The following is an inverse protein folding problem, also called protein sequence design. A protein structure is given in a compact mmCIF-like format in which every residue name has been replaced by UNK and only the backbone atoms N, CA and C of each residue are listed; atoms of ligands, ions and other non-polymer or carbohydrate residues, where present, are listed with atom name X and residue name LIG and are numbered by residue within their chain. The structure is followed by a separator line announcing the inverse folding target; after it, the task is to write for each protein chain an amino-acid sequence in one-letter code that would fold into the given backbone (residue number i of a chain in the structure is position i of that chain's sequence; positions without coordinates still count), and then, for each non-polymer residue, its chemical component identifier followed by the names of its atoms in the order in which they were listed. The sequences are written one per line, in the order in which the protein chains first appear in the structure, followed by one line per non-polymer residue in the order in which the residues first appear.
data_IF_764885749292
#
_entry.id   IF_764885749292
#
_cell.length_a   1.000
_cell.length_b   1.000
_cell.length_c   1.000
_cell.angle_alpha   90.00
_cell.angle_beta   90.00
_cell.angle_gamma   90.00
#
_symmetry.space_group_name_H-M   'P 1'
#
loop_
_entity.id
_entity.type
_entity.pdbx_description
1 polymer ?
#
# COMPACT_ATOMS: atom_id res chain seq x y z
N UNK A 1 -9.40 2.93 -19.31
CA UNK A 1 -10.53 3.51 -17.86
C UNK A 1 -10.40 2.89 -16.78
N UNK A 2 -10.66 3.09 -16.14
CA UNK A 2 -10.61 3.05 -14.59
C UNK A 2 -11.21 1.97 -13.75
N UNK A 3 -11.04 1.43 -13.78
CA UNK A 3 -11.35 -0.38 -13.05
C UNK A 3 -12.97 0.25 -12.31
N UNK A 4 -12.75 1.42 -11.73
CA UNK A 4 -13.71 2.08 -10.63
C UNK A 4 -14.36 3.27 -11.51
N UNK A 5 -15.15 2.75 -12.66
CA UNK A 5 -16.18 4.00 -13.46
C UNK A 5 -15.24 5.32 -13.32
N UNK A 6 -16.15 6.11 -14.25
CA UNK A 6 -15.48 7.63 -14.67
C UNK A 6 -15.04 8.72 -13.83
N UNK A 7 -15.23 7.89 -12.65
CA UNK A 7 -14.74 9.20 -11.74
C UNK A 7 -14.34 8.24 -9.97
N UNK A 8 -13.15 7.87 -9.96
CA UNK A 8 -12.23 6.95 -9.03
C UNK A 8 -12.41 7.84 -7.72
N UNK A 9 -12.47 9.06 -7.63
CA UNK A 9 -12.35 10.07 -6.52
C UNK A 9 -13.30 10.15 -5.61
N UNK A 10 -14.77 9.95 -6.21
CA UNK A 10 -16.48 10.24 -5.95
C UNK A 10 -16.60 8.50 -5.43
N UNK A 11 -15.94 7.70 -5.82
CA UNK A 11 -16.23 6.18 -5.94
C UNK A 11 -15.58 6.33 -4.37
N UNK A 12 -14.11 6.31 -4.63
CA UNK A 12 -13.16 6.24 -2.99
C UNK A 12 -13.99 7.21 -1.95
N UNK A 13 -14.11 8.07 -2.24
CA UNK A 13 -14.74 9.21 -1.07
C UNK A 13 -16.05 8.66 -0.62
N UNK A 14 -17.05 8.25 -1.16
CA UNK A 14 -18.38 7.76 -0.54
C UNK A 14 -17.91 6.32 0.02
N UNK A 15 -16.95 5.79 -0.40
CA UNK A 15 -16.31 4.27 0.49
C UNK A 15 -16.36 4.75 2.22
N UNK A 16 -15.18 5.99 1.42
CA UNK A 16 -14.98 6.30 3.71
C UNK A 16 -15.30 7.25 4.22
N UNK A 17 -16.54 7.66 3.68
CA UNK A 17 -17.81 8.17 4.35
C UNK A 17 -18.67 7.05 4.90
N UNK A 18 -18.73 6.11 4.14
CA UNK A 18 -19.60 5.29 4.61
C UNK A 18 -19.07 4.19 5.18
N UNK A 19 -18.10 3.10 4.67
CA UNK A 19 -17.90 1.79 5.54
C UNK A 19 -16.75 1.47 4.25
N UNK A 20 -15.37 1.40 4.73
CA UNK A 20 -14.30 0.78 4.09
C UNK A 20 -14.55 -0.06 3.97
N UNK A 21 -14.53 -1.76 3.37
CA UNK A 21 -14.57 -3.14 3.77
C UNK A 21 -13.49 -3.37 4.09
N UNK A 22 -12.38 -2.50 3.42
CA UNK A 22 -10.99 -3.28 3.82
C UNK A 22 -10.72 -2.76 5.06
N UNK A 23 -10.99 -1.94 5.49
CA UNK A 23 -10.54 -0.61 6.65
C UNK A 23 -11.18 -1.43 8.05
N UNK A 24 -10.08 -2.67 8.69
CA UNK A 24 -10.40 -3.68 9.73
C UNK A 24 -9.97 -3.02 10.84
N UNK A 25 -9.00 -2.48 10.81
CA UNK A 25 -8.82 -1.09 11.98
C UNK A 25 -7.35 -1.37 12.70
N UNK A 26 -6.74 -2.04 12.14
CA UNK A 26 -5.04 -2.87 12.28
C UNK A 26 -4.73 -3.28 10.79
N UNK A 27 -3.14 -3.15 10.55
CA UNK A 27 -2.53 -3.94 9.81
C UNK A 27 -3.08 -4.86 9.22
N UNK A 28 -3.53 -5.41 7.74
CA UNK A 28 -3.35 -6.82 7.40
C UNK A 28 -2.20 -7.62 8.36
N UNK A 29 -2.69 -8.93 8.55
CA UNK A 29 -1.69 -9.42 9.53
C UNK A 29 -0.53 -10.40 8.96
N UNK A 30 -1.01 -10.65 7.15
CA UNK A 30 -0.03 -11.14 6.32
C UNK A 30 1.03 -10.00 6.14
N UNK A 31 0.86 -8.20 6.13
CA UNK A 31 1.47 -7.73 6.07
C UNK A 31 2.40 -7.35 8.01
N UNK A 32 1.90 -7.51 8.84
CA UNK A 32 2.51 -7.29 10.20
C UNK A 32 3.47 -8.36 10.01
N UNK A 33 3.28 -9.37 9.84
CA UNK A 33 4.11 -10.96 9.37
C UNK A 33 5.12 -10.47 8.95
N UNK A 34 4.89 -9.88 7.67
CA UNK A 34 5.94 -9.57 6.70
C UNK A 34 7.15 -8.74 7.10
N UNK A 35 6.78 -7.44 7.91
CA UNK A 35 6.91 -6.50 8.97
C UNK A 35 8.36 -7.01 9.67
N UNK A 36 8.15 -8.47 10.71
CA UNK A 36 8.29 -8.69 11.48
C UNK A 36 9.64 -9.56 10.85
N UNK A 37 9.21 -10.64 10.15
CA UNK A 37 10.44 -10.66 9.10
C UNK A 37 11.37 -9.99 8.31
N UNK A 38 11.30 -9.23 7.92
CA UNK A 38 11.70 -7.90 7.06
C UNK A 38 12.21 -6.78 7.57
N UNK A 39 12.43 -6.44 8.39
CA UNK A 39 12.01 -4.75 9.00
C UNK A 39 12.37 -3.84 8.09
N UNK A 40 11.63 -2.92 7.69
CA UNK A 40 11.40 -1.76 6.95
C UNK A 40 12.48 -0.74 7.07
N UNK A 41 13.44 -0.09 6.37
CA UNK A 41 14.25 1.13 6.21
C UNK A 41 13.43 2.30 6.80
N UNK A 42 14.10 3.57 7.25
CA UNK A 42 13.30 4.50 7.09
C UNK A 42 14.17 5.48 6.37
N UNK A 43 13.36 6.11 6.04
CA UNK A 43 11.77 6.55 6.17
C UNK A 43 11.16 5.59 5.31
N UNK A 44 10.11 5.69 5.75
CA UNK A 44 8.80 4.63 4.65
C UNK A 44 7.88 5.88 4.44
N UNK A 45 7.69 5.21 2.86
CA UNK A 45 5.95 5.58 2.79
C UNK A 45 5.13 4.55 2.35
N UNK A 46 4.03 4.87 2.67
CA UNK A 46 2.60 4.39 2.78
C UNK A 46 1.34 4.56 1.62
N UNK A 47 1.56 3.82 0.37
CA UNK A 47 1.14 4.28 -0.74
C UNK A 47 -0.69 3.88 -0.76
N UNK A 48 -1.56 4.87 -1.10
CA UNK A 48 -2.73 4.32 -0.85
C UNK A 48 -3.01 4.34 0.52
N UNK A 49 -2.49 4.93 1.55
CA UNK A 49 -2.67 4.68 3.04
C UNK A 49 -4.02 4.40 4.02
N UNK A 50 -4.94 5.08 2.88
CA UNK A 50 -7.01 5.12 3.22
C UNK A 50 -6.43 5.66 4.86
N UNK A 51 -7.38 5.21 5.82
CA UNK A 51 -7.66 5.62 6.83
C UNK A 51 -6.09 5.41 8.25
N UNK A 52 -5.23 4.88 6.95
CA UNK A 52 -3.76 5.22 8.26
C UNK A 52 -3.75 4.10 8.73
N UNK A 53 -4.15 3.04 9.34
CA UNK A 53 -3.78 2.04 10.23
C UNK A 53 -2.47 1.04 9.98
N UNK A 54 -1.89 0.74 8.92
CA UNK A 54 -0.59 0.78 8.67
C UNK A 54 0.61 1.15 8.91
N UNK A 55 0.36 2.66 8.25
CA UNK A 55 1.55 3.66 8.82
C UNK A 55 1.46 4.18 10.41
N UNK A 56 0.09 3.69 10.86
CA UNK A 56 0.45 3.94 12.51
C UNK A 56 0.65 2.64 12.99
N UNK A 57 0.65 1.64 12.59
CA UNK A 57 1.11 0.42 13.15
C UNK A 57 2.57 0.70 12.96
N UNK A 58 3.50 1.09 11.61
CA UNK A 58 4.91 0.94 11.26
C UNK A 58 5.30 2.31 12.53
N UNK A 59 4.76 3.59 12.67
CA UNK A 59 4.91 4.75 13.47
C UNK A 59 5.08 4.18 14.99
N UNK A 60 3.91 2.84 15.47
CA UNK A 60 4.43 2.56 17.21
C UNK A 60 5.55 1.56 16.81
N UNK A 61 6.10 1.49 16.04
CA UNK A 61 7.12 0.52 15.90
C UNK A 61 8.47 1.42 15.93
N UNK A 62 8.03 2.48 15.98
CA UNK A 62 9.74 3.43 15.80
C UNK A 62 10.28 4.16 14.54
N UNK A 63 8.84 4.09 13.48
CA UNK A 63 9.64 4.33 12.54
C UNK A 63 9.16 5.68 11.81
N UNK A 64 9.82 6.17 10.97
CA UNK A 64 9.63 7.55 10.29
C UNK A 64 8.32 7.58 9.17
N UNK A 65 7.53 7.39 8.91
CA UNK A 65 6.57 7.31 8.49
C UNK A 65 5.73 8.60 7.53
N UNK A 66 5.44 8.02 6.34
CA UNK A 66 4.67 9.52 5.59
C UNK A 66 3.48 8.71 4.67
N UNK A 67 2.33 8.67 5.15
CA UNK A 67 0.88 7.82 4.52
C UNK A 67 0.20 8.73 3.09
N UNK A 68 -0.11 8.24 2.28
CA UNK A 68 -0.31 9.52 0.93
C UNK A 68 -1.72 8.69 0.39
N UNK A 69 -2.34 9.25 0.49
CA UNK A 69 -3.88 8.98 -0.16
C UNK A 69 -4.79 10.02 -1.05
N UNK A 70 -5.03 10.07 -2.35
CA UNK A 70 -5.98 11.13 -2.83
C UNK A 70 -7.01 11.21 -2.68
N UNK A 71 -7.65 10.56 -1.60
CA UNK A 71 -9.20 10.69 -0.87
C UNK A 71 -8.86 11.51 0.23
N UNK A 72 -9.43 12.71 0.34
CA UNK A 72 -9.69 13.44 1.45
C UNK A 72 -9.51 13.50 2.55
N UNK A 73 -11.11 12.61 2.71
CA UNK A 73 -11.69 11.99 3.27
C UNK A 73 -11.03 10.73 4.29
N UNK A 74 -10.24 10.03 3.83
CA UNK A 74 -9.36 8.97 4.29
C UNK A 74 -8.16 9.44 4.77
N UNK A 75 -7.32 10.72 4.42
CA UNK A 75 -6.16 11.63 5.18
C UNK A 75 -7.20 11.68 6.09
N UNK A 76 -8.01 12.75 6.53
CA UNK A 76 -8.99 13.02 7.23
C UNK A 76 -9.26 12.11 8.76
N UNK A 77 -9.64 11.11 8.45
CA UNK A 77 -9.84 9.61 9.33
C UNK A 77 -8.22 9.17 9.31
N UNK A 78 -7.52 9.07 9.32
CA UNK A 78 -6.40 9.43 9.66
C UNK A 78 -5.49 9.92 10.51
N UNK A 79 -5.83 11.56 9.61
CA UNK A 79 -5.24 12.65 10.82
C UNK A 79 -5.81 12.45 12.23
N UNK A 80 -7.40 12.09 12.31
CA UNK A 80 -8.02 11.99 13.49
C UNK A 80 -7.63 10.74 14.39
N UNK A 81 -7.45 9.78 13.86
CA UNK A 81 -6.43 8.72 14.55
C UNK A 81 -5.11 9.24 14.99
N UNK A 82 -4.55 9.67 14.07
CA UNK A 82 -2.70 10.50 14.94
C UNK A 82 -3.25 11.48 16.38
N UNK A 83 -4.51 12.35 16.50
CA UNK A 83 -4.49 13.09 17.07
C UNK A 83 -4.82 11.94 18.94
N UNK A 84 -5.13 11.38 18.50
CA UNK A 84 -5.28 10.03 19.84
C UNK A 84 -4.40 9.26 20.45
N UNK A 85 -2.84 9.31 19.38
CA UNK A 85 -2.05 8.59 19.67
C UNK A 85 -1.27 8.99 20.31
N UNK A 86 -0.09 8.30 21.45
CA UNK A 86 1.26 8.97 22.21
C UNK A 86 1.56 10.09 21.04
N UNK A 87 2.44 11.25 22.24
CA UNK A 87 2.96 11.99 21.49
C UNK A 87 4.38 12.00 20.28
N UNK A 88 5.06 10.84 21.26
CA UNK A 88 6.30 10.16 20.40
C UNK A 88 5.92 9.28 18.85
N UNK A 89 4.93 8.94 18.93
CA UNK A 89 4.60 7.88 17.65
C UNK A 89 4.11 9.12 17.08
N UNK A 90 3.50 10.03 17.36
CA UNK A 90 2.89 11.35 16.29
C UNK A 90 3.62 12.13 15.81
N UNK A 91 4.97 11.79 16.15
CA UNK A 91 6.01 12.32 15.81
C UNK A 91 6.80 12.53 14.65
N UNK A 92 6.68 10.99 14.85
CA UNK A 92 6.77 10.16 13.34
C UNK A 92 6.32 9.58 12.16
N UNK A 93 4.84 10.34 12.28
CA UNK A 93 3.99 9.71 11.57
C UNK A 93 3.39 11.69 10.83
N UNK A 94 3.39 11.22 9.58
CA UNK A 94 2.41 12.53 9.05
C UNK A 94 1.64 11.62 7.08
N UNK A 95 0.21 12.31 7.41
CA UNK A 95 -0.23 12.36 6.70
C UNK A 95 -0.60 13.26 5.76
N UNK A 96 -0.91 12.90 3.94
CA UNK A 96 -0.88 14.36 3.07
C UNK A 96 -2.07 13.78 1.72
N UNK A 97 -2.61 14.84 1.37
CA UNK A 97 -3.33 14.26 -0.18
C UNK A 97 -2.43 14.67 -1.05
N UNK A 98 -2.40 13.23 -1.53
CA UNK A 98 -1.10 13.56 -2.90
C UNK A 98 -1.84 11.97 -3.61
N UNK A 99 -1.55 11.96 -5.32
CA UNK A 99 -1.48 11.24 -5.64
C UNK A 99 -0.56 10.11 -5.63
N UNK A 100 -1.34 8.74 -5.40
CA UNK A 100 -0.10 7.54 -4.99
C UNK A 100 0.26 6.88 -6.14
N UNK A 101 -0.01 7.40 -7.59
CA UNK A 101 0.77 6.62 -8.74
C UNK A 101 1.44 7.59 -8.86
N UNK A 102 2.21 9.28 -7.96
CA UNK A 102 2.84 9.50 -9.22
C UNK A 102 3.76 10.43 -7.47
N UNK A 103 4.38 8.93 -7.07
CA UNK A 103 5.08 9.36 -5.25
C UNK A 103 6.36 10.34 -5.74
N UNK A 104 7.22 10.28 -6.81
CA UNK A 104 8.16 11.36 -7.55
C UNK A 104 7.82 12.65 -7.34
N UNK A 105 6.68 13.24 -6.53
CA UNK A 105 5.93 14.47 -6.68
C UNK A 105 6.29 14.77 -5.43
N UNK A 106 6.73 13.83 -4.56
CA UNK A 106 7.20 14.35 -3.41
C UNK A 106 8.46 14.99 -3.05
N UNK A 107 9.12 14.26 -3.76
CA UNK A 107 10.80 14.93 -3.77
C UNK A 107 11.57 14.28 -2.99
N UNK A 108 10.80 13.32 -2.62
CA UNK A 108 12.00 12.50 -1.13
C UNK A 108 12.16 11.25 -1.12
N UNK A 109 13.35 10.68 -0.55
CA UNK A 109 13.66 8.92 -1.02
C UNK A 109 13.12 8.33 0.05
N UNK A 110 12.66 6.98 0.08
CA UNK A 110 12.37 6.29 1.18
C UNK A 110 13.08 5.49 1.11
N UNK A 111 13.54 4.14 2.28
CA UNK A 111 13.87 3.15 2.69
C UNK A 111 12.97 1.86 2.87
N UNK A 112 11.76 1.92 2.65
CA UNK A 112 10.44 1.21 2.54
C UNK A 112 9.67 1.78 2.14
N UNK A 113 8.59 1.36 0.84
CA UNK A 113 7.79 1.66 -0.08
C UNK A 113 6.55 0.72 0.80
N UNK A 114 5.88 0.93 1.07
CA UNK A 114 4.58 -0.13 1.32
C UNK A 114 3.04 -0.30 0.51
N UNK A 115 2.45 -0.56 -0.31
CA UNK A 115 1.30 -1.28 -0.24
C UNK A 115 0.42 -2.31 -0.22
N UNK A 116 -0.89 -1.71 0.40
CA UNK A 116 -1.74 -2.78 0.76
C UNK A 116 -2.78 -2.44 0.29
N UNK A 117 -3.32 -3.32 -1.43
CA UNK A 117 -4.64 -3.17 -1.89
C UNK A 117 -4.41 -1.72 -2.83
N UNK A 118 -2.98 -1.43 -3.42
CA UNK A 118 -3.77 -0.23 -4.16
C UNK A 118 -2.94 -0.74 -5.67
N UNK A 119 -1.82 -1.88 -5.62
CA UNK A 119 -1.56 -2.19 -7.06
C UNK A 119 -2.72 -2.80 -7.69
N UNK A 120 -3.07 -3.62 -7.41
CA UNK A 120 -4.16 -4.43 -7.85
C UNK A 120 -5.43 -3.62 -8.71
N UNK A 121 -5.97 -2.08 -8.04
CA UNK A 121 -6.12 -0.96 -8.78
C UNK A 121 -6.44 -1.07 -9.88
N UNK A 122 -4.83 -1.35 -10.64
CA UNK A 122 -4.53 -0.67 -12.02
C UNK A 122 -4.01 -1.62 -12.64
N UNK A 123 -4.83 -1.68 -14.44
CA UNK A 123 -4.12 -2.22 -15.46
C UNK A 123 -2.53 -2.20 -15.65
N UNK A 124 -2.30 -3.65 -16.27
CA UNK A 124 -0.40 -3.68 -16.25
C UNK A 124 0.17 -2.76 -16.67
N UNK A 125 -0.08 -1.72 -17.83
CA UNK A 125 0.60 -1.15 -18.05
C UNK A 125 0.57 0.14 -17.29
N UNK A 126 -0.35 0.46 -16.49
CA UNK A 126 -0.42 1.46 -14.76
C UNK A 126 0.39 0.91 -14.03
N UNK A 127 0.58 -0.51 -13.83
CA UNK A 127 1.60 -1.26 -12.92
C UNK A 127 2.73 -0.81 -13.18
N UNK A 128 3.17 -1.18 -14.44
CA UNK A 128 4.87 -0.65 -14.74
C UNK A 128 5.06 0.80 -14.64
N UNK A 129 4.21 1.81 -14.56
CA UNK A 129 4.11 2.61 -15.02
C UNK A 129 4.67 3.16 -12.86
N UNK A 130 3.66 2.93 -12.15
CA UNK A 130 4.06 2.88 -11.02
C UNK A 130 4.84 2.06 -10.18
N UNK A 131 5.90 0.80 -11.16
CA UNK A 131 6.65 0.16 -10.33
C UNK A 131 8.00 1.46 -10.66
N UNK A 132 7.93 1.93 -11.86
CA UNK A 132 8.83 2.97 -12.33
C UNK A 132 9.07 3.88 -10.98
N UNK A 133 8.01 4.51 -10.78
CA UNK A 133 7.27 5.67 -9.83
C UNK A 133 8.30 5.42 -8.66
N UNK A 134 7.49 4.07 -7.78
CA UNK A 134 8.29 3.47 -6.46
C UNK A 134 9.95 3.22 -7.07
N UNK A 135 10.45 2.89 -7.71
CA UNK A 135 11.89 2.55 -8.46
C UNK A 135 12.41 4.12 -7.84
N UNK A 136 11.88 5.40 -8.76
CA UNK A 136 12.35 6.52 -8.58
C UNK A 136 13.05 6.89 -7.03
N UNK A 137 11.63 6.50 -6.42
CA UNK A 137 11.70 7.61 -5.05
C UNK A 137 12.45 6.38 -3.75
N UNK A 138 12.72 4.94 -4.26
CA UNK A 138 13.46 4.07 -3.47
C UNK A 138 14.30 4.19 -3.54
N UNK A 139 15.43 4.23 -2.16
CA UNK A 139 16.98 4.25 -1.66
C UNK A 139 17.64 3.10 -2.46
N UNK A 140 19.07 3.06 -2.66
CA UNK A 140 19.22 1.89 -2.84
C UNK A 140 19.07 0.63 -2.00
N UNK A 141 18.88 -0.49 -2.26
CA UNK A 141 18.76 -1.92 -1.13
C UNK A 141 17.06 -1.23 -0.13
N UNK A 142 16.41 -0.66 -0.36
CA UNK A 142 15.12 -0.26 -0.07
C UNK A 142 14.10 -1.02 -0.16
N UNK A 143 13.79 -1.47 0.31
CA UNK A 143 12.48 -2.70 -0.18
C UNK A 143 10.76 -2.10 -0.25
N UNK A 144 9.97 -2.63 -1.49
CA UNK A 144 9.09 -2.34 -1.63
C UNK A 144 8.35 -3.87 -1.07
N UNK A 145 7.08 -2.97 -0.03
CA UNK A 145 6.42 -4.87 0.17
C UNK A 145 5.01 -4.50 -0.37
N UNK A 146 4.24 -5.50 -0.83
CA UNK A 146 3.40 -5.82 -1.29
C UNK A 146 2.05 -6.74 -0.86
N UNK A 147 0.91 -6.12 -0.87
CA UNK A 147 -0.40 -6.78 -0.49
C UNK A 147 -1.26 -6.57 -1.07
N UNK A 148 -1.55 -8.15 -2.16
CA UNK A 148 -2.57 -7.84 -3.61
C UNK A 148 -3.76 -8.76 -3.41
N UNK A 149 -4.73 -8.47 -3.97
CA UNK A 149 -5.24 -9.88 -4.05
C UNK A 149 -4.72 -10.88 -5.53
N UNK A 150 -5.52 -12.00 -4.74
CA UNK A 150 -4.46 -13.30 -5.44
C UNK A 150 -5.70 -13.64 -6.14
N UNK A 151 -7.32 -13.47 -6.75
CA UNK A 151 -8.05 -14.01 -6.71
C UNK A 151 -9.14 -12.60 -7.72
N UNK A 152 -9.65 -13.41 -8.53
CA UNK A 152 -10.88 -12.45 -9.51
C UNK A 152 -11.87 -12.57 -9.48
N UNK A 153 -12.68 -11.55 -9.31
CA UNK A 153 -13.94 -11.24 -9.26
C UNK A 153 -14.98 -11.21 -9.79
N UNK A 154 -15.95 -12.04 -9.92
CA UNK A 154 -16.70 -12.29 -10.68
C UNK A 154 -17.61 -10.76 -10.96
N UNK A 155 -17.48 -9.76 -10.65
CA UNK A 155 -18.01 -8.72 -10.42
C UNK A 155 -17.62 -7.23 -11.10
N UNK A 156 -18.04 -6.70 -11.79
CA UNK A 156 -17.25 -5.04 -12.30
C UNK A 156 -17.13 -4.25 -10.94
N UNK A 157 -16.07 -3.29 -11.13
CA UNK A 157 -15.64 -2.20 -10.18
C UNK A 157 -15.27 -2.81 -8.71
N UNK A 158 -14.41 -3.50 -9.08
CA UNK A 158 -13.43 -4.03 -7.71
C UNK A 158 -12.19 -4.43 -8.48
N UNK A 159 -10.93 -4.56 -7.36
CA UNK A 159 -9.43 -4.97 -7.67
C UNK A 159 -9.37 -6.07 -8.74
N UNK A 160 -8.10 -5.73 -9.38
CA UNK A 160 -8.01 -7.58 -10.73
C UNK A 160 -7.27 -8.63 -9.51
N UNK A 161 -7.05 -9.60 -9.87
CA UNK A 161 -6.16 -10.50 -9.29
C UNK A 161 -5.03 -10.34 -9.71
N UNK A 162 -3.92 -9.97 -8.62
CA UNK A 162 -2.65 -10.14 -9.36
C UNK A 162 -1.81 -11.22 -9.08
N UNK A 163 -0.97 -12.06 -10.20
CA UNK A 163 -0.35 -13.58 -9.98
C UNK A 163 0.93 -13.39 -9.84
N UNK A 164 1.36 -14.68 -9.10
CA UNK A 164 2.91 -14.98 -8.72
C UNK A 164 3.41 -14.46 -9.92
N UNK A 165 3.32 -15.01 -11.36
CA UNK A 165 4.13 -15.34 -12.78
C UNK A 165 3.86 -13.30 -12.98
N UNK A 166 3.15 -12.72 -12.20
CA UNK A 166 2.82 -11.01 -13.13
C UNK A 166 4.34 -10.27 -11.83
N UNK A 167 4.00 -10.70 -10.54
CA UNK A 167 5.48 -10.02 -10.05
C UNK A 167 6.48 -10.90 -10.23
N UNK A 168 7.01 -11.95 -10.46
CA UNK A 168 8.03 -12.76 -11.02
C UNK A 168 8.73 -11.73 -12.29
N UNK A 169 7.33 -11.63 -13.18
CA UNK A 169 7.80 -11.22 -14.52
C UNK A 169 8.38 -9.60 -14.33
N UNK A 170 7.62 -9.00 -13.66
CA UNK A 170 7.81 -7.15 -13.73
C UNK A 170 9.10 -7.16 -12.36
N UNK A 171 9.71 -8.26 -11.49
CA UNK A 171 10.26 -7.50 -10.64
C UNK A 171 11.46 -8.87 -10.51
N UNK A 172 12.28 -8.29 -11.46
CA UNK A 172 13.62 -9.52 -11.96
C UNK A 172 14.53 -8.90 -11.79
N UNK A 173 16.12 -8.97 -11.66
CA UNK A 173 17.29 -8.77 -11.04
C UNK A 173 17.51 -7.88 -12.32
N UNK A 174 17.24 -8.61 -14.01
CA UNK A 174 17.45 -7.58 -15.03
C UNK A 174 17.17 -6.19 -14.92
N UNK A 175 15.57 -6.04 -14.27
CA UNK A 175 14.61 -4.87 -14.37
C UNK A 175 15.17 -3.86 -12.84
N UNK A 176 16.57 -4.57 -12.19
CA UNK A 176 16.64 -3.56 -11.03
C UNK A 176 16.27 -3.99 -9.72
N UNK A 177 15.52 -5.57 -9.64
CA UNK A 177 14.68 -6.09 -8.24
C UNK A 177 15.11 -7.12 -8.18
N UNK A 178 14.85 -7.30 -6.83
CA UNK A 178 15.19 -8.77 -6.11
C UNK A 178 14.42 -9.29 -4.98
N UNK A 179 13.01 -10.39 -5.47
CA UNK A 179 12.66 -10.72 -4.83
C UNK A 179 12.91 -11.13 -3.72
N UNK A 180 12.68 -10.64 -2.16
CA UNK A 180 13.36 -11.30 -1.00
C UNK A 180 12.56 -12.67 -0.62
N UNK A 181 10.79 -12.40 -0.38
CA UNK A 181 9.91 -13.63 -0.16
C UNK A 181 9.00 -13.07 -0.90
N UNK A 182 7.73 -13.91 -1.16
CA UNK A 182 6.66 -13.85 -1.78
C UNK A 182 5.65 -15.00 -1.49
N UNK A 183 4.99 -15.08 -0.91
CA UNK A 183 3.73 -16.13 -0.26
C UNK A 183 2.33 -15.39 -0.36
N UNK A 184 1.49 -16.77 -0.76
CA UNK A 184 0.11 -16.54 -0.99
C UNK A 184 -0.38 -16.91 0.64
N UNK A 185 -0.99 -15.65 0.74
CA UNK A 185 -1.74 -15.45 1.94
C UNK A 185 -3.20 -15.37 2.30
N UNK A 186 -3.71 -15.05 3.11
CA UNK A 186 -5.34 -14.02 3.13
C UNK A 186 -5.42 -12.25 3.56
N UNK A 187 -6.41 -11.83 2.79
CA UNK A 187 -6.65 -10.66 2.64
C UNK A 187 -7.86 -10.43 3.62
N UNK A 188 -8.31 -9.83 4.33
CA UNK A 188 -9.20 -9.48 5.76
C UNK A 188 -9.79 -8.65 4.90
N UNK A 189 -11.11 -8.64 5.59
CA UNK A 189 -12.63 -7.82 4.91
C UNK A 189 -13.39 -7.48 6.61
N UNK A 190 -14.18 -6.82 6.42
CA UNK A 190 -15.28 -6.67 7.70
C UNK A 190 -16.28 -7.20 6.95
N UNK A 191 -16.69 -7.48 5.65
CA UNK A 191 -17.85 -8.14 5.01
C UNK A 191 -18.22 -9.34 4.23
N UNK A 192 -16.52 -9.96 4.40
CA UNK A 192 -16.78 -11.22 3.84
C UNK A 192 -15.33 -12.35 4.37
N UNK A 193 -15.87 -13.31 4.65
CA UNK A 193 -14.49 -14.09 4.52
C UNK A 193 -13.40 -13.82 3.98
N UNK A 194 -11.96 -14.21 4.71
CA UNK A 194 -11.03 -13.83 3.95
C UNK A 194 -10.44 -14.46 2.55
N UNK A 195 -9.82 -13.58 1.92
CA UNK A 195 -9.73 -14.09 0.08
C UNK A 195 -7.88 -14.48 0.27
N UNK A 196 -8.10 -15.44 -0.90
CA UNK A 196 -6.41 -15.46 -1.40
C UNK A 196 -5.76 -14.22 -2.00
N UNK A 197 -4.71 -13.66 -0.96
CA UNK A 197 -4.17 -12.90 -1.47
C UNK A 197 -2.25 -13.13 -2.05
N UNK A 198 -1.46 -12.53 -2.27
CA UNK A 198 0.03 -12.15 -2.63
C UNK A 198 0.74 -11.32 -1.22
N UNK A 199 1.63 -12.13 -0.75
CA UNK A 199 2.37 -10.58 -0.09
C UNK A 199 3.77 -11.26 -0.61
N UNK A 200 4.27 -10.18 -0.32
CA UNK A 200 5.95 -9.90 -1.14
C UNK A 200 6.65 -8.96 -0.46
N UNK A 201 7.51 -9.28 -0.13
CA UNK A 201 8.99 -8.04 0.17
C UNK A 201 9.88 -8.04 -1.26
N UNK A 202 10.00 -7.19 -1.67
CA UNK A 202 11.24 -6.65 -3.10
C UNK A 202 12.40 -5.71 -2.93
N UNK A 203 13.21 -6.17 -2.84
CA UNK A 203 14.52 -5.31 -2.62
C UNK A 203 14.78 -4.17 -4.00
N UNK A 204 15.33 -3.19 -3.87
CA UNK A 204 15.64 -1.94 -4.68
C UNK A 204 17.25 -2.65 -5.05
N UNK A 205 17.79 -2.75 -6.14
CA UNK A 205 19.04 -3.20 -5.94
C UNK A 205 19.60 -1.93 -6.63
#
# INVERSE_FOLDING_TARGET
MSRFGSDPLNFFNSVYQNFAPWDIGVPQPAMAALIEKYPPKNPILDLGCGSGDLAIYLSKLGNQVTGIDFVESAIRIAQDKVATLPHETALNLRFQVADARKPSLLQEKFGAVFDSGFYHLFNPDQCEQLIDEVASILKPHGCYYLHEFAIEFPIPNVPRQVSLDELQTCFTVEKGWRIKDIQIVEFLSKVAPPVPAICACIERL
#
